data_IF_513835761327
#
_entry.id   IF_513835761327
#
_cell.length_a   1.000
_cell.length_b   1.000
_cell.length_c   1.000
_cell.angle_alpha   90.00
_cell.angle_beta   90.00
_cell.angle_gamma   90.00
#
_symmetry.space_group_name_H-M   'P 1'
#
loop_
_entity.id
_entity.type
_entity.pdbx_description
1 polymer ?
#
# COMPACT_ATOMS: atom_id res chain seq x y z
N UNK A 1 -40.68 1.55 17.09
CA UNK A 1 -39.74 1.99 18.35
C UNK A 1 -38.97 1.29 18.28
N UNK A 2 -38.72 0.00 17.72
CA UNK A 2 -38.05 -1.10 17.43
C UNK A 2 -36.63 -0.36 17.21
N UNK A 3 -36.54 -0.05 16.02
CA UNK A 3 -35.40 0.93 15.04
C UNK A 3 -34.86 1.78 15.76
N UNK A 4 -35.29 2.39 17.10
CA UNK A 4 -33.96 3.03 17.85
C UNK A 4 -33.57 1.99 18.87
N UNK A 5 -33.92 0.96 19.20
CA UNK A 5 -33.29 0.09 20.30
C UNK A 5 -31.83 -0.91 19.63
N UNK A 6 -32.12 -1.51 18.54
CA UNK A 6 -31.12 -1.82 17.41
C UNK A 6 -29.98 -0.29 17.39
N UNK A 7 -30.46 0.46 16.83
CA UNK A 7 -29.40 2.04 16.75
C UNK A 7 -28.25 2.45 18.12
N UNK A 8 -29.32 2.01 19.35
CA UNK A 8 -28.56 2.21 20.45
C UNK A 8 -27.35 0.94 20.71
N UNK A 9 -27.96 -0.34 20.58
CA UNK A 9 -26.89 -1.35 20.87
C UNK A 9 -25.51 -1.39 20.09
N UNK A 10 -25.89 -1.35 18.60
CA UNK A 10 -24.77 -0.87 17.85
C UNK A 10 -24.04 0.14 17.74
N UNK A 11 -24.52 0.97 18.53
CA UNK A 11 -23.51 2.45 18.84
C UNK A 11 -23.06 1.92 20.17
N UNK A 12 -23.47 1.58 20.97
CA UNK A 12 -22.99 0.50 22.28
C UNK A 12 -22.00 -0.11 22.37
N UNK A 13 -22.19 -1.21 21.45
CA UNK A 13 -21.51 -2.20 21.01
C UNK A 13 -19.97 -1.56 20.39
N UNK A 14 -20.16 -0.31 19.44
CA UNK A 14 -18.93 0.03 19.01
C UNK A 14 -18.32 0.89 19.80
N UNK A 15 -19.02 1.13 20.66
CA UNK A 15 -18.75 2.72 21.92
C UNK A 15 -17.22 1.88 22.82
N UNK A 16 -18.09 0.28 23.27
CA UNK A 16 -17.20 -0.32 24.01
C UNK A 16 -15.93 -0.81 23.50
N UNK A 17 -16.44 -1.54 21.93
CA UNK A 17 -14.83 -1.60 21.19
C UNK A 17 -14.22 -1.07 21.29
N UNK A 18 -14.30 0.19 21.04
CA UNK A 18 -13.30 1.40 20.86
C UNK A 18 -12.49 1.86 21.76
N UNK A 19 -13.38 1.74 23.29
CA UNK A 19 -12.76 1.71 24.31
C UNK A 19 -11.54 0.42 24.75
N UNK A 20 -11.96 -0.50 24.73
CA UNK A 20 -10.99 -1.82 24.96
C UNK A 20 -9.87 -1.84 23.32
N UNK A 21 -9.78 -1.26 22.61
CA UNK A 21 -9.07 -0.82 22.10
C UNK A 21 -7.95 0.32 21.84
N UNK A 22 -8.40 1.07 22.46
CA UNK A 22 -8.11 2.36 23.57
C UNK A 22 -6.84 2.00 24.43
N UNK A 23 -7.30 0.76 25.24
CA UNK A 23 -6.73 0.05 26.53
C UNK A 23 -5.62 -1.02 25.56
N UNK A 24 -6.18 -1.86 24.50
CA UNK A 24 -5.70 -2.88 24.38
C UNK A 24 -3.91 -2.39 23.39
N UNK A 25 -4.06 -0.67 22.63
CA UNK A 25 -3.01 -0.40 22.12
C UNK A 25 -1.57 -0.36 22.75
N UNK A 26 -1.88 0.44 23.69
CA UNK A 26 -0.53 0.82 24.65
C UNK A 26 0.46 -0.59 25.08
N UNK A 27 -0.73 -1.87 25.18
CA UNK A 27 0.26 -2.80 25.77
C UNK A 27 0.81 -3.67 23.97
N UNK A 28 -0.14 -3.45 22.79
CA UNK A 28 0.39 -3.93 21.59
C UNK A 28 1.79 -3.43 21.03
N UNK A 29 1.89 -1.61 21.48
CA UNK A 29 2.53 -0.99 21.20
C UNK A 29 4.22 -1.77 22.05
N UNK A 30 4.45 -1.98 23.27
CA UNK A 30 5.29 -2.69 23.83
C UNK A 30 5.76 -3.79 23.48
N UNK A 31 4.83 -4.87 22.81
CA UNK A 31 4.99 -6.11 22.56
C UNK A 31 5.43 -5.99 21.49
N UNK A 32 5.38 -5.03 20.69
CA UNK A 32 5.98 -4.96 19.02
C UNK A 32 8.06 -4.62 19.51
N UNK A 33 7.83 -4.77 20.37
CA UNK A 33 9.79 -4.40 20.82
C UNK A 33 10.13 -5.55 22.25
N UNK A 34 9.59 -6.60 21.93
CA UNK A 34 9.83 -7.99 22.56
C UNK A 34 11.05 -8.50 21.37
N UNK A 35 11.37 -9.60 22.20
CA UNK A 35 12.97 -10.25 21.71
C UNK A 35 12.20 -11.46 20.98
N UNK A 36 10.93 -12.25 21.23
CA UNK A 36 10.42 -13.12 20.99
C UNK A 36 9.63 -13.07 19.21
N UNK A 37 9.84 -13.99 18.25
CA UNK A 37 9.22 -13.86 17.09
C UNK A 37 8.11 -13.92 17.19
N UNK A 38 7.83 -14.95 18.19
CA UNK A 38 6.25 -15.26 18.41
C UNK A 38 5.24 -14.24 18.94
N UNK A 39 5.64 -13.66 20.03
CA UNK A 39 5.05 -12.58 20.49
C UNK A 39 5.12 -11.36 19.61
N UNK A 40 6.32 -10.65 18.55
CA UNK A 40 5.95 -9.96 17.56
C UNK A 40 5.28 -10.28 16.59
N UNK A 41 5.22 -11.47 16.05
CA UNK A 41 4.14 -11.67 15.08
C UNK A 41 2.63 -11.53 15.70
N UNK A 42 2.66 -12.23 16.97
CA UNK A 42 0.96 -12.12 17.39
C UNK A 42 0.46 -10.18 17.67
N UNK A 43 1.52 -9.76 18.12
CA UNK A 43 1.31 -8.14 18.45
C UNK A 43 1.06 -7.38 17.19
N UNK A 44 1.91 -7.63 15.91
CA UNK A 44 1.62 -6.76 14.77
C UNK A 44 0.36 -7.50 14.14
N UNK A 45 -0.06 -8.89 14.19
CA UNK A 45 -0.85 -9.31 13.46
C UNK A 45 -2.58 -9.00 14.62
N UNK A 46 -2.20 -8.56 15.79
CA UNK A 46 -3.55 -7.82 16.52
C UNK A 46 -3.70 -6.17 15.98
N UNK A 47 -2.05 -5.22 15.71
CA UNK A 47 -2.63 -4.21 15.21
C UNK A 47 -2.92 -4.19 13.78
N UNK A 48 -2.46 -5.53 12.96
CA UNK A 48 -3.59 -5.32 11.47
C UNK A 48 -4.91 -5.08 11.54
N UNK A 49 -5.18 -6.21 12.94
CA UNK A 49 -6.57 -6.54 12.67
C UNK A 49 -7.37 -4.97 13.09
N UNK A 50 -6.65 -4.09 14.15
CA UNK A 50 -6.60 -2.97 14.20
C UNK A 50 -7.19 -2.13 13.53
N UNK A 51 -6.68 -1.99 12.47
CA UNK A 51 -5.89 -1.29 11.50
C UNK A 51 -7.35 -1.33 10.44
N UNK A 52 -7.55 -2.73 10.34
CA UNK A 52 -8.43 -3.05 9.27
C UNK A 52 -10.06 -2.78 9.37
N UNK A 53 -10.55 -1.59 8.44
CA UNK A 53 -11.37 -0.84 8.64
C UNK A 53 -11.61 0.61 8.44
N UNK A 54 -12.56 1.65 9.07
CA UNK A 54 -12.47 2.82 8.87
C UNK A 54 -11.00 4.06 9.37
N UNK A 55 -10.95 4.79 8.50
CA UNK A 55 -10.05 5.67 8.52
C UNK A 55 -9.98 6.12 10.43
N UNK A 56 -11.19 6.07 10.74
CA UNK A 56 -10.65 6.68 13.10
C UNK A 56 -9.61 5.07 13.35
N UNK A 57 -9.99 3.86 13.16
CA UNK A 57 -9.53 2.92 13.67
C UNK A 57 -7.62 3.13 12.59
N UNK A 58 -7.24 2.94 11.87
CA UNK A 58 -5.93 3.55 10.81
C UNK A 58 -5.64 4.62 11.64
N UNK A 59 -6.28 5.90 11.72
CA UNK A 59 -6.08 6.41 12.97
C UNK A 59 -5.45 6.16 14.25
N UNK A 60 -6.60 5.49 15.38
CA UNK A 60 -5.59 5.21 16.24
C UNK A 60 -4.85 4.35 16.44
N UNK A 61 -4.27 3.62 15.57
CA UNK A 61 -2.88 2.75 15.12
C UNK A 61 -1.98 3.33 14.92
N UNK A 62 -2.18 4.71 14.31
CA UNK A 62 -0.61 5.31 14.10
C UNK A 62 -0.61 6.08 15.14
N UNK A 63 -1.60 6.62 15.79
CA UNK A 63 -1.47 7.57 17.33
C UNK A 63 -0.75 7.03 18.05
N UNK A 64 -0.93 5.40 18.19
CA UNK A 64 -0.18 4.62 19.08
C UNK A 64 1.05 4.51 18.57
N UNK A 65 1.87 4.89 17.80
CA UNK A 65 2.89 5.29 17.90
C UNK A 65 3.85 4.12 17.13
N UNK A 66 3.15 2.96 16.43
CA UNK A 66 3.73 2.04 16.31
C UNK A 66 4.75 2.16 14.89
N UNK A 67 4.28 2.88 14.27
CA UNK A 67 4.87 2.76 12.83
C UNK A 67 6.45 2.62 12.48
N UNK A 68 6.93 3.61 13.77
CA UNK A 68 8.84 3.85 13.69
C UNK A 68 9.20 1.93 13.54
N UNK A 69 8.58 1.42 14.55
CA UNK A 69 8.73 0.03 15.21
C UNK A 69 8.12 -0.97 13.70
N UNK A 70 7.13 -0.48 13.11
CA UNK A 70 7.11 -1.53 12.16
C UNK A 70 8.07 -1.25 10.90
N UNK A 71 8.63 0.14 10.58
CA UNK A 71 9.54 0.06 9.71
C UNK A 71 10.71 -0.82 10.12
N UNK A 72 10.91 -1.27 11.02
CA UNK A 72 12.18 -2.03 11.71
C UNK A 72 11.58 -3.35 11.49
N UNK A 73 10.54 -3.98 11.84
CA UNK A 73 10.18 -5.24 11.13
C UNK A 73 9.88 -5.38 10.05
N UNK A 74 9.90 -4.86 8.80
CA UNK A 74 9.71 -5.04 7.73
C UNK A 74 10.87 -5.45 7.01
N UNK A 75 12.29 -4.87 7.88
CA UNK A 75 13.12 -5.30 7.45
C UNK A 75 13.47 -6.60 8.65
N UNK A 76 12.67 -7.10 9.02
CA UNK A 76 13.47 -8.53 10.06
C UNK A 76 13.88 -9.92 8.95
N UNK A 77 14.47 -10.58 9.35
CA UNK A 77 15.05 -11.58 8.60
C UNK A 77 14.18 -12.72 8.53
N UNK A 78 13.29 -12.84 9.69
CA UNK A 78 11.63 -13.64 9.86
C UNK A 78 10.94 -13.34 8.80
N UNK A 79 10.25 -14.18 7.68
CA UNK A 79 9.18 -13.87 7.49
C UNK A 79 7.56 -13.96 8.08
N UNK A 80 7.80 -14.59 8.84
CA UNK A 80 6.71 -14.74 10.23
C UNK A 80 6.52 -13.05 10.75
N UNK A 81 7.24 -12.63 10.93
CA UNK A 81 7.40 -11.23 11.74
C UNK A 81 7.19 -10.16 10.48
N UNK A 82 7.99 -10.29 9.28
CA UNK A 82 7.16 -9.28 8.25
C UNK A 82 6.17 -9.48 7.46
N UNK A 83 5.38 -10.49 7.03
CA UNK A 83 4.46 -10.69 7.10
C UNK A 83 3.17 -9.78 8.26
N UNK A 84 2.99 -10.28 9.19
CA UNK A 84 1.66 -9.25 9.84
C UNK A 84 2.49 -7.65 9.90
N UNK A 85 3.73 -7.47 9.81
CA UNK A 85 3.72 -5.81 10.09
C UNK A 85 3.62 -5.49 8.49
N UNK A 86 3.57 -6.09 7.31
CA UNK A 86 3.40 -5.70 6.26
C UNK A 86 1.87 -5.51 6.10
N UNK A 87 1.07 -6.72 6.39
CA UNK A 87 -0.34 -6.12 6.63
C UNK A 87 -0.89 -5.11 7.14
N UNK A 88 -0.17 -4.89 8.28
CA UNK A 88 -0.55 -3.42 9.19
C UNK A 88 -0.38 -2.27 8.39
N UNK A 89 0.58 -2.57 7.57
CA UNK A 89 1.30 -1.72 6.73
C UNK A 89 0.21 -1.44 5.49
N UNK A 90 -0.29 -2.31 5.19
CA UNK A 90 -1.32 -2.27 3.96
C UNK A 90 -2.83 -1.56 4.33
N UNK A 91 -3.08 -1.94 5.46
CA UNK A 91 -4.31 -1.46 6.35
C UNK A 91 -3.93 0.06 6.16
N UNK A 92 -3.09 0.32 6.33
CA UNK A 92 -2.80 1.90 6.94
C UNK A 92 -2.95 2.51 5.46
N UNK A 93 -2.20 2.18 4.45
CA UNK A 93 -2.17 2.96 2.87
C UNK A 93 -3.42 2.73 2.47
N UNK A 94 -4.58 2.09 2.94
CA UNK A 94 -5.73 2.34 2.27
C UNK A 94 -6.23 3.67 2.70
N UNK A 95 -5.90 4.01 3.84
CA UNK A 95 -6.44 5.01 4.56
C UNK A 95 -6.63 6.57 3.50
N UNK A 96 -6.98 7.52 4.17
CA UNK A 96 -7.01 8.54 3.29
C UNK A 96 -5.33 9.63 3.51
N UNK A 97 -5.27 10.72 2.73
CA UNK A 97 -4.10 11.28 1.73
C UNK A 97 -2.94 11.60 3.50
N UNK A 98 -3.94 12.07 4.64
CA UNK A 98 -3.46 12.07 6.19
C UNK A 98 -2.83 10.93 6.30
N UNK A 99 -3.00 9.83 6.19
CA UNK A 99 -2.53 8.95 6.81
C UNK A 99 -1.74 8.09 5.85
N UNK A 100 -1.97 8.46 4.14
CA UNK A 100 -0.53 8.00 3.36
C UNK A 100 0.72 8.63 4.07
N UNK A 101 0.83 9.87 4.00
CA UNK A 101 1.58 11.01 4.77
C UNK A 101 2.20 10.54 5.93
N UNK A 102 1.46 10.14 6.90
CA UNK A 102 2.30 9.89 8.55
C UNK A 102 3.17 8.06 8.02
N UNK A 103 2.50 7.82 6.58
CA UNK A 103 3.22 6.42 6.44
C UNK A 103 4.70 7.05 5.41
N UNK A 104 4.37 8.24 4.81
CA UNK A 104 5.82 8.57 4.31
C UNK A 104 6.91 9.42 5.50
N UNK A 105 6.42 10.07 6.44
CA UNK A 105 7.05 10.21 7.52
C UNK A 105 7.63 9.59 7.98
N UNK A 106 7.06 8.29 8.23
CA UNK A 106 7.14 7.19 9.04
C UNK A 106 8.87 6.49 8.26
N UNK A 107 9.07 7.04 7.07
CA UNK A 107 10.29 6.57 5.80
C UNK A 107 9.77 4.52 5.62
N UNK A 108 8.70 4.62 5.66
CA UNK A 108 8.21 2.58 4.97
C UNK A 108 8.41 2.90 3.90
N UNK A 109 8.31 4.08 3.08
CA UNK A 109 7.97 3.55 1.61
C UNK A 109 9.43 2.96 1.03
N UNK A 110 10.52 3.04 1.27
CA UNK A 110 11.57 2.62 1.03
C UNK A 110 11.84 1.38 1.14
N UNK A 111 12.11 0.20 2.73
CA UNK A 111 11.32 -0.48 3.20
C UNK A 111 10.40 -1.27 2.04
N UNK A 112 9.13 -0.78 1.57
CA UNK A 112 8.49 -1.58 1.32
C UNK A 112 9.20 -1.50 -0.52
N UNK A 113 9.53 -0.97 -1.01
CA UNK A 113 9.95 -1.06 -2.49
C UNK A 113 11.28 -2.14 -2.32
N UNK A 114 12.34 -2.12 -1.08
CA UNK A 114 12.89 -3.42 -1.24
C UNK A 114 12.55 -4.62 -1.13
N UNK A 115 11.46 -4.51 -0.22
CA UNK A 115 10.26 -5.91 -0.15
C UNK A 115 9.83 -6.70 -1.41
N UNK A 116 9.18 -5.73 -2.50
CA UNK A 116 8.91 -5.85 -3.84
C UNK A 116 10.29 -6.34 -4.56
N UNK A 117 11.04 -5.73 -4.36
CA UNK A 117 12.38 -6.45 -5.03
C UNK A 117 12.79 -7.33 -4.45
N UNK A 118 13.32 -7.76 -3.43
CA UNK A 118 14.06 -8.88 -2.76
C UNK A 118 13.74 -10.18 -1.76
N UNK A 119 12.23 -9.58 -1.60
CA UNK A 119 11.46 -10.63 -0.36
C UNK A 119 11.00 -11.61 -1.78
N UNK A 120 10.53 -12.99 -0.84
CA UNK A 120 9.63 -13.87 -1.46
C UNK A 120 8.23 -13.39 -2.33
N UNK A 121 8.18 -14.21 -2.81
CA UNK A 121 6.94 -13.76 -4.03
C UNK A 121 5.75 -13.48 -3.52
N UNK A 122 5.22 -14.14 -2.18
CA UNK A 122 4.20 -13.92 -1.55
C UNK A 122 4.26 -12.11 -0.89
N UNK A 123 5.40 -12.15 -0.27
CA UNK A 123 5.46 -11.04 0.44
C UNK A 123 5.51 -9.91 -0.28
N UNK A 124 6.32 -9.81 -1.74
CA UNK A 124 6.81 -9.30 -3.19
C UNK A 124 5.25 -8.45 -3.47
N UNK A 125 4.15 -9.95 -3.22
CA UNK A 125 2.73 -8.84 -3.61
C UNK A 125 1.95 -8.65 -2.64
N UNK A 126 2.17 -8.57 -1.71
CA UNK A 126 1.80 -7.91 -0.58
C UNK A 126 2.37 -6.31 -0.66
N UNK A 127 3.92 -6.17 -0.31
CA UNK A 127 4.02 -4.87 -0.89
C UNK A 127 3.97 -4.16 -1.92
N UNK A 128 3.66 -4.74 -3.00
CA UNK A 128 3.07 -3.96 -4.06
C UNK A 128 2.01 -3.69 -3.96
N UNK A 129 1.09 -4.30 -3.21
CA UNK A 129 -0.22 -3.78 -3.32
C UNK A 129 -0.47 -2.60 -2.07
N UNK A 130 0.43 -2.96 -0.99
CA UNK A 130 0.87 -1.66 -0.15
C UNK A 130 0.89 -0.49 -1.21
N UNK A 131 2.20 -0.25 -1.99
CA UNK A 131 2.65 0.85 -2.78
C UNK A 131 1.51 1.26 -3.70
N UNK A 132 0.46 0.86 -4.60
CA UNK A 132 -0.37 0.73 -5.19
C UNK A 132 -1.67 1.37 -4.59
N UNK A 133 -1.78 0.93 -3.66
CA UNK A 133 -2.92 1.30 -2.50
C UNK A 133 -2.39 3.08 -2.38
N UNK A 134 -1.21 3.05 -2.01
CA UNK A 134 -0.81 4.74 -1.56
C UNK A 134 -0.73 5.43 -2.83
N UNK A 135 -0.70 4.91 -4.23
CA UNK A 135 -0.71 5.75 -5.33
C UNK A 135 -2.28 5.88 -5.54
N UNK A 136 -2.77 4.89 -4.83
CA UNK A 136 -4.80 5.61 -5.38
C UNK A 136 -5.11 6.20 -4.38
N UNK A 137 -4.69 5.85 -3.02
CA UNK A 137 -5.50 7.26 -2.14
C UNK A 137 -4.91 8.64 -2.05
N UNK A 138 -3.08 8.55 -2.82
CA UNK A 138 -2.19 9.32 -2.09
C UNK A 138 -3.05 10.74 -3.23
N UNK A 139 -2.19 11.97 -2.53
CA UNK A 139 -1.79 13.18 -3.66
C UNK A 139 -0.83 13.44 -4.41
N UNK A 140 -1.04 14.36 -5.35
CA UNK A 140 0.01 14.40 -6.49
C UNK A 140 1.27 14.10 -6.10
N UNK A 141 1.45 15.13 -4.76
CA UNK A 141 2.79 15.40 -4.32
C UNK A 141 3.62 14.20 -3.54
N UNK A 142 2.21 13.07 -2.82
CA UNK A 142 2.86 11.82 -2.31
C UNK A 142 3.27 11.10 -3.11
N UNK A 143 2.54 10.91 -4.45
CA UNK A 143 2.98 9.89 -5.80
C UNK A 143 4.13 10.22 -5.98
N UNK A 144 4.60 11.82 -6.03
CA UNK A 144 5.57 12.31 -6.83
C UNK A 144 6.97 11.63 -5.63
N UNK A 145 6.63 11.65 -4.38
CA UNK A 145 7.27 11.00 -4.04
C UNK A 145 7.30 9.89 -4.14
N UNK A 146 6.33 8.77 -3.55
CA UNK A 146 6.80 7.24 -3.90
C UNK A 146 7.56 7.08 -5.31
N UNK A 147 7.37 7.92 -6.02
CA UNK A 147 7.98 7.49 -7.75
C UNK A 147 9.33 7.95 -7.55
N UNK A 148 9.84 8.44 -6.49
CA UNK A 148 11.00 9.14 -6.34
C UNK A 148 11.90 8.14 -5.51
N UNK A 149 11.50 7.60 -4.59
CA UNK A 149 12.03 6.23 -4.05
C UNK A 149 12.12 5.01 -5.54
N UNK A 150 11.97 4.80 -6.13
CA UNK A 150 11.92 4.15 -6.89
C UNK A 150 10.85 3.02 -7.19
N UNK A 151 10.03 3.24 -7.14
CA UNK A 151 8.57 2.04 -7.15
C UNK A 151 8.13 1.67 -8.40
N UNK A 152 8.55 2.26 -9.30
CA UNK A 152 8.06 1.95 -10.77
C UNK A 152 8.89 1.01 -11.39
N UNK A 153 10.12 0.69 -10.92
CA UNK A 153 10.63 -0.75 -12.02
C UNK A 153 10.33 -1.98 -10.99
N UNK A 154 10.35 -2.10 -9.88
CA UNK A 154 9.92 -2.90 -8.96
C UNK A 154 7.73 -3.20 -9.62
N UNK A 155 7.25 -2.45 -9.65
CA UNK A 155 5.93 -2.99 -9.97
C UNK A 155 5.58 -3.00 -11.22
N UNK A 156 6.68 -2.91 -12.60
CA UNK A 156 6.99 -3.01 -13.99
C UNK A 156 7.38 -5.23 -14.13
N UNK A 157 8.49 -4.92 -12.72
CA UNK A 157 9.06 -6.47 -12.90
C UNK A 157 7.84 -7.55 -12.42
N UNK A 158 6.84 -7.14 -11.84
CA UNK A 158 6.19 -7.61 -11.20
C UNK A 158 4.75 -7.74 -12.39
N UNK A 159 4.66 -7.40 -12.92
CA UNK A 159 3.43 -8.02 -14.38
C UNK A 159 3.77 -8.69 -15.10
N UNK A 160 4.88 -9.24 -15.00
CA UNK A 160 5.22 -10.82 -15.77
C UNK A 160 4.81 -11.92 -15.06
N UNK A 161 3.91 -11.64 -13.84
CA UNK A 161 3.83 -12.14 -13.04
C UNK A 161 2.26 -12.78 -13.84
N UNK A 162 1.95 -13.29 -14.73
CA UNK A 162 0.77 -13.70 -15.66
C UNK A 162 -0.53 -14.57 -14.93
N UNK A 163 0.16 -15.17 -14.26
CA UNK A 163 -0.72 -16.41 -13.15
C UNK A 163 -1.72 -15.83 -12.41
N UNK A 164 -1.01 -14.20 -11.53
CA UNK A 164 -1.60 -13.81 -10.85
C UNK A 164 -2.16 -12.47 -11.16
N UNK A 165 -3.73 -13.48 -11.39
CA UNK A 165 -4.35 -11.78 -11.77
C UNK A 165 -4.48 -11.00 -10.89
N UNK A 166 -4.87 -10.70 -9.55
CA UNK A 166 -4.78 -9.77 -8.46
C UNK A 166 -3.59 -8.77 -8.70
N UNK A 167 -2.64 -9.55 -8.37
CA UNK A 167 -1.14 -8.92 -9.00
C UNK A 167 -0.98 -7.98 -10.23
N UNK A 168 -1.46 -8.44 -11.26
CA UNK A 168 -1.44 -7.94 -12.20
C UNK A 168 -2.37 -6.59 -12.05
N UNK A 169 -3.79 -6.84 -11.81
CA UNK A 169 -4.47 -5.62 -11.89
C UNK A 169 -4.28 -4.77 -11.54
N UNK A 170 -3.65 -4.72 -9.44
CA UNK A 170 -2.81 -3.82 -8.84
C UNK A 170 -1.74 -3.04 -10.07
N UNK A 171 -0.74 -3.97 -10.38
CA UNK A 171 0.30 -3.24 -10.81
C UNK A 171 -0.75 -2.24 -11.83
N UNK A 172 -0.92 -2.70 -12.10
CA UNK A 172 -1.43 -1.95 -13.53
C UNK A 172 -2.41 -0.12 -12.91
N UNK A 173 -3.19 -0.83 -11.85
CA UNK A 173 -3.50 0.41 -10.85
C UNK A 173 -3.11 1.59 -11.09
N UNK A 174 -1.63 0.64 -10.03
CA UNK A 174 -0.37 1.71 -9.39
C UNK A 174 0.05 2.72 -10.28
N UNK A 175 0.39 1.88 -11.33
CA UNK A 175 1.04 2.41 -12.60
C UNK A 175 0.03 3.32 -13.12
N UNK A 176 -1.19 3.04 -13.60
CA UNK A 176 -2.21 4.33 -14.04
C UNK A 176 -2.02 5.43 -13.09
N UNK A 177 -2.41 5.46 -11.86
CA UNK A 177 -2.04 6.71 -11.18
C UNK A 177 -1.19 7.33 -11.08
N UNK A 178 0.22 6.65 -11.01
CA UNK A 178 1.60 7.34 -11.68
C UNK A 178 1.37 7.97 -12.63
N UNK A 179 1.17 7.88 -13.64
CA UNK A 179 0.78 7.83 -15.24
C UNK A 179 -0.33 9.20 -15.24
N UNK A 180 -1.51 8.94 -14.59
CA UNK A 180 -1.98 10.80 -14.61
C UNK A 180 -1.16 11.42 -13.41
N UNK A 181 -0.71 11.63 -12.67
CA UNK A 181 0.11 12.34 -12.12
C UNK A 181 1.31 12.97 -13.13
N UNK A 182 1.74 11.82 -13.74
CA UNK A 182 2.69 12.45 -14.46
C UNK A 182 2.17 13.32 -16.33
N UNK A 183 1.05 13.12 -16.48
CA UNK A 183 0.15 13.96 -17.59
C UNK A 183 -0.39 15.01 -16.72
N UNK A 184 -0.94 15.09 -15.75
CA UNK A 184 -1.00 16.24 -14.79
C UNK A 184 0.20 17.03 -14.93
N UNK A 185 1.61 16.69 -14.49
CA UNK A 185 2.73 17.43 -14.32
C UNK A 185 3.30 17.97 -16.03
N UNK A 186 3.03 16.97 -17.01
CA UNK A 186 3.47 17.45 -18.52
C UNK A 186 2.24 18.54 -18.29
N UNK A 187 1.43 18.78 -17.90
CA UNK A 187 0.43 20.05 -18.50
C UNK A 187 0.68 20.92 -17.90
N UNK A 188 1.05 20.91 -16.77
CA UNK A 188 1.73 21.89 -15.93
C UNK A 188 3.12 22.69 -16.51
N UNK A 189 3.65 22.20 -17.33
CA UNK A 189 4.88 22.18 -17.62
C UNK A 189 5.88 21.69 -16.56
N UNK A 190 5.98 21.33 -15.71
CA UNK A 190 6.74 20.37 -14.77
C UNK A 190 7.36 19.38 -15.22
N UNK A 191 8.67 19.51 -15.35
CA UNK A 191 9.39 18.08 -15.90
C UNK A 191 9.29 18.63 -17.38
N UNK A 192 9.35 19.72 -18.22
CA UNK A 192 9.72 19.89 -19.69
C UNK A 192 8.69 19.46 -20.88
N UNK A 193 7.75 19.35 -20.15
CA UNK A 193 6.27 19.30 -21.01
C UNK A 193 6.12 17.62 -21.60
N UNK A 194 6.70 16.66 -20.99
CA UNK A 194 6.77 15.22 -21.10
C UNK A 194 6.25 14.52 -19.38
N UNK A 195 5.82 13.53 -20.18
CA UNK A 195 5.36 12.38 -18.73
C UNK A 195 6.65 11.64 -18.41
N UNK A 196 7.12 12.24 -17.68
CA UNK A 196 8.61 11.74 -17.11
C UNK A 196 8.20 10.35 -16.77
N UNK A 197 7.17 9.96 -15.93
CA UNK A 197 6.45 8.57 -15.75
C UNK A 197 7.05 7.64 -16.51
N UNK A 198 6.03 7.53 -17.60
CA UNK A 198 5.95 6.96 -19.08
C UNK A 198 7.70 6.90 -19.19
N UNK A 199 8.37 7.59 -19.32
CA UNK A 199 9.89 7.25 -20.00
C UNK A 199 10.21 6.54 -18.85
N UNK A 200 10.18 6.42 -17.51
CA UNK A 200 10.24 5.84 -16.44
C UNK A 200 9.69 4.25 -16.37
N UNK A 201 8.73 4.38 -16.76
CA UNK A 201 8.22 3.07 -17.31
C UNK A 201 8.65 2.13 -18.37
N UNK A 202 8.93 3.26 -19.31
CA UNK A 202 9.40 2.94 -20.29
C UNK A 202 11.07 1.88 -20.70
N UNK A 203 11.64 2.47 -19.53
CA UNK A 203 13.04 2.60 -19.44
C UNK A 203 12.68 1.53 -18.57
N UNK A 204 12.01 0.60 -17.85
CA UNK A 204 12.04 -0.12 -16.91
C UNK A 204 11.11 -1.38 -17.47
N UNK A 205 11.48 -1.84 -19.05
CA UNK A 205 10.40 -2.36 -19.99
C UNK A 205 8.88 -2.94 -19.55
N UNK A 206 7.92 -1.77 -18.59
CA UNK A 206 6.79 -1.93 -18.59
C UNK A 206 6.17 -1.66 -19.67
N UNK A 207 6.32 -0.87 -20.76
CA UNK A 207 5.84 -0.73 -21.78
C UNK A 207 5.38 -1.40 -22.74
N UNK A 208 5.90 -2.44 -23.25
CA UNK A 208 6.26 -3.16 -23.42
C UNK A 208 5.57 -4.88 -23.17
N UNK A 209 5.35 -4.65 -21.40
CA UNK A 209 4.72 -5.65 -21.00
C UNK A 209 3.30 -5.35 -20.70
N UNK A 210 2.92 -4.03 -20.77
CA UNK A 210 1.46 -3.79 -21.06
C UNK A 210 0.94 -4.05 -22.23
N UNK A 211 1.63 -3.39 -23.31
CA UNK A 211 1.58 -3.58 -24.70
C UNK A 211 1.09 -5.69 -24.84
N UNK A 212 2.51 -6.14 -24.21
CA UNK A 212 1.94 -7.26 -24.80
C UNK A 212 0.62 -8.33 -23.69
N UNK A 213 0.33 -7.47 -22.62
CA UNK A 213 -0.90 -8.22 -21.72
C UNK A 213 -2.07 -7.55 -22.57
N UNK A 214 -2.23 -6.57 -22.95
CA UNK A 214 -3.57 -6.25 -23.94
C UNK A 214 -3.69 -6.88 -25.42
N UNK A 215 -2.26 -7.75 -25.95
CA UNK A 215 -2.77 -8.00 -27.24
C UNK A 215 -3.20 -9.53 -26.98
N UNK A 216 -1.87 -10.02 -26.17
CA UNK A 216 -2.07 -11.90 -26.07
C UNK A 216 -3.03 -12.68 -24.66
N UNK A 217 -3.23 -11.20 -23.99
CA UNK A 217 -3.83 -11.79 -22.01
C UNK A 217 -5.58 -11.39 -22.54
N UNK A 218 -6.06 -12.17 -22.51
CA UNK A 218 -7.41 -11.89 -22.40
C UNK A 218 -8.36 -11.32 -21.42
N UNK A 219 -7.78 -11.80 -20.14
CA UNK A 219 -8.02 -11.26 -18.78
C UNK A 219 -7.69 -9.71 -18.77
N UNK A 220 -6.76 -9.00 -18.89
CA UNK A 220 -5.99 -7.53 -18.36
C UNK A 220 -5.78 -7.06 -19.95
N UNK A 221 -6.95 -7.49 -21.11
CA UNK A 221 -6.96 -6.84 -22.72
C UNK A 221 -7.79 -4.89 -22.08
N UNK A 222 -9.05 -5.15 -21.56
CA UNK A 222 -9.22 -4.03 -21.73
C UNK A 222 -8.22 -3.26 -20.76
N UNK A 223 -8.48 -2.90 -19.80
CA UNK A 223 -7.12 -2.01 -18.64
C UNK A 223 -6.28 -1.85 -19.58
N UNK A 224 -4.94 -2.98 -19.45
CA UNK A 224 -3.68 -2.92 -20.27
C UNK A 224 -4.07 -1.84 -21.54
N UNK A 225 -4.99 -2.28 -22.27
CA UNK A 225 -4.96 -1.56 -23.62
C UNK A 225 -5.76 0.60 -23.66
N UNK A 226 -6.62 0.39 -22.54
CA UNK A 226 -6.86 1.54 -22.31
C UNK A 226 -5.36 2.42 -21.33
N UNK A 227 -4.99 2.07 -20.58
CA UNK A 227 -3.64 2.26 -19.91
C UNK A 227 -2.58 2.28 -21.38
N UNK A 228 -2.48 1.78 -22.75
CA UNK A 228 -1.54 1.84 -23.32
C UNK A 228 -1.97 3.11 -24.37
N UNK A 229 -3.34 3.01 -24.98
CA UNK A 229 -3.64 4.07 -26.03
C UNK A 229 -3.39 5.53 -24.84
N UNK A 230 -3.87 5.55 -23.54
CA UNK A 230 -3.89 7.29 -23.13
C UNK A 230 -2.34 7.82 -22.89
N UNK A 231 -1.91 6.94 -23.08
CA UNK A 231 -0.31 7.40 -22.19
C UNK A 231 0.82 7.23 -23.50
N UNK A 232 0.39 6.30 -24.78
CA UNK A 232 1.53 6.42 -25.58
C UNK A 232 0.64 6.15 -26.94
#
# INVERSE_FOLDING_TARGET
MENKALFVEQNEGSHVIRTLVKLVLPTLARLIHSKDEVVLAKACRALSYLSDGTNDKIQTVIEAGVLGRLVELLMHPSPSVITPALYTIKHIVTGDDVQIQAIIEANIIAPLVHLVQNAELDIRKQAAKAISNAASGGTHDQIRFLVSQGCIKPLCDLLLNWSDSEVVTVCLQGLENILKVGEADKNMSIMGGVNLYAQMIDAARGRETIEFLWTYNTNFKEKAGELHKTYW
#
